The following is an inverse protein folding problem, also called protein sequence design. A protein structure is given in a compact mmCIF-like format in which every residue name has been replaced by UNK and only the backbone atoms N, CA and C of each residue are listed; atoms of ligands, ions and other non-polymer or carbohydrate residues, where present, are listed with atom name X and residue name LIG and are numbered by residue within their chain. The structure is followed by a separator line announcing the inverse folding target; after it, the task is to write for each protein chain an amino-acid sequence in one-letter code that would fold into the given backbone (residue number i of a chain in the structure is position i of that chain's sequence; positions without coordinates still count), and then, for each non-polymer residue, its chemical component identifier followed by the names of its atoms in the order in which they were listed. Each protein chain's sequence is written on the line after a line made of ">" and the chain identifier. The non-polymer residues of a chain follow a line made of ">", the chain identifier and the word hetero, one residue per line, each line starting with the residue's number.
data_IF_998935091361
#
_entry.id   IF_998935091361
#
_cell.length_a   1.000
_cell.length_b   1.000
_cell.length_c   1.000
_cell.angle_alpha   90.00
_cell.angle_beta   90.00
_cell.angle_gamma   90.00
#
_symmetry.space_group_name_H-M   'P 1'
#
loop_
_entity.id
_entity.type
_entity.pdbx_description
1 polymer ?
#
# COMPACT_ATOMS: atom_id res chain seq x y z
N UNK A 1 -18.44 -29.17 2.67
CA UNK A 1 -19.28 -30.28 1.53
C UNK A 1 -18.86 -31.63 1.95
N UNK A 2 -17.42 -31.95 1.82
CA UNK A 2 -17.05 -33.38 2.42
C UNK A 2 -17.24 -33.72 3.97
N UNK A 3 -17.67 -32.98 4.89
CA UNK A 3 -18.13 -33.99 6.32
C UNK A 3 -19.71 -34.27 6.28
N UNK A 4 -20.41 -34.06 5.28
CA UNK A 4 -21.82 -34.59 5.36
C UNK A 4 -21.99 -35.80 4.80
N UNK A 5 -21.00 -36.25 3.21
CA UNK A 5 -20.99 -37.37 3.15
C UNK A 5 -19.79 -38.31 3.55
N UNK A 6 -18.57 -38.20 4.27
CA UNK A 6 -18.49 -39.06 5.21
C UNK A 6 -19.20 -39.36 6.21
N UNK A 7 -20.66 -38.72 6.48
CA UNK A 7 -21.75 -39.53 7.69
C UNK A 7 -22.36 -40.55 7.56
N UNK A 8 -22.47 -40.46 6.21
CA UNK A 8 -23.38 -41.77 5.26
C UNK A 8 -22.34 -43.12 4.93
N UNK A 9 -21.43 -42.88 5.70
CA UNK A 9 -20.46 -43.97 5.46
C UNK A 9 -20.19 -45.06 6.72
N UNK A 10 -20.62 -44.65 7.89
CA UNK A 10 -20.05 -45.23 9.41
C UNK A 10 -18.39 -44.85 9.85
N UNK A 11 -18.00 -43.12 9.03
CA UNK A 11 -16.54 -42.75 9.76
C UNK A 11 -17.22 -42.35 10.88
N UNK A 12 -16.37 -42.21 11.44
CA UNK A 12 -16.00 -41.83 12.74
C UNK A 12 -15.32 -40.41 13.08
N UNK A 13 -15.88 -39.27 13.80
CA UNK A 13 -15.23 -37.98 13.47
C UNK A 13 -14.03 -37.92 13.79
N UNK A 14 -12.94 -38.69 13.98
CA UNK A 14 -12.12 -39.24 14.28
C UNK A 14 -11.21 -39.09 13.06
N UNK A 15 -11.95 -40.69 12.30
CA UNK A 15 -11.59 -40.97 11.21
C UNK A 15 -11.24 -39.99 10.00
N UNK A 16 -12.27 -39.02 9.97
CA UNK A 16 -13.15 -37.85 9.15
C UNK A 16 -11.52 -36.59 9.33
N UNK A 17 -11.28 -36.35 10.96
CA UNK A 17 -10.09 -35.87 11.39
C UNK A 17 -8.75 -36.15 10.73
N UNK A 18 -8.53 -37.24 10.94
CA UNK A 18 -7.39 -38.06 10.18
C UNK A 18 -7.19 -37.86 9.08
N UNK A 19 -8.28 -38.31 7.76
CA UNK A 19 -8.39 -37.99 6.57
C UNK A 19 -8.27 -36.58 6.32
N UNK A 20 -8.33 -35.28 6.88
CA UNK A 20 -8.28 -34.30 6.71
C UNK A 20 -7.05 -33.84 6.86
N UNK A 21 -6.56 -34.28 7.84
CA UNK A 21 -4.87 -33.86 8.24
C UNK A 21 -4.23 -34.70 7.32
N UNK A 22 -4.09 -35.66 6.42
CA UNK A 22 -3.60 -36.50 5.49
C UNK A 22 -3.63 -35.60 4.22
N UNK A 23 -4.59 -34.89 4.40
CA UNK A 23 -4.32 -34.12 2.94
C UNK A 23 -3.86 -32.78 2.95
N UNK A 24 -3.17 -32.46 4.23
CA UNK A 24 -2.53 -31.31 4.52
C UNK A 24 -1.21 -30.99 3.52
N UNK A 25 -0.93 -29.94 3.40
CA UNK A 25 -0.24 -29.04 2.34
C UNK A 25 0.27 -28.41 3.08
N UNK A 26 2.26 -27.73 2.77
CA UNK A 26 2.61 -26.54 2.67
C UNK A 26 2.25 -26.31 4.60
N UNK A 27 2.43 -25.37 4.84
CA UNK A 27 2.14 -24.94 6.21
C UNK A 27 1.62 -26.03 7.25
N UNK A 28 0.10 -26.20 6.73
CA UNK A 28 -0.68 -27.11 7.33
C UNK A 28 0.06 -28.52 7.81
N UNK A 29 0.90 -28.90 6.97
CA UNK A 29 1.56 -29.95 6.85
C UNK A 29 2.72 -30.30 7.83
N UNK A 30 3.33 -29.03 7.44
CA UNK A 30 4.26 -28.73 8.57
C UNK A 30 4.01 -28.59 9.57
N UNK A 31 3.05 -27.73 10.35
CA UNK A 31 2.23 -28.12 11.34
C UNK A 31 1.34 -29.33 12.17
N UNK A 32 0.97 -29.66 11.68
CA UNK A 32 0.43 -31.17 12.04
C UNK A 32 1.98 -32.16 11.79
N UNK A 33 2.39 -32.04 11.13
CA UNK A 33 3.85 -33.58 11.17
C UNK A 33 4.77 -33.35 12.36
N UNK A 34 5.15 -31.69 12.12
CA UNK A 34 6.55 -31.42 12.80
C UNK A 34 6.39 -30.20 14.24
N UNK A 35 5.58 -29.96 14.03
CA UNK A 35 5.39 -28.90 15.18
C UNK A 35 4.45 -29.10 16.55
N UNK A 36 2.86 -29.93 15.60
CA UNK A 36 2.11 -30.22 16.59
C UNK A 36 2.79 -31.71 17.81
N UNK A 37 2.67 -31.59 18.76
CA UNK A 37 3.16 -32.74 19.65
C UNK A 37 2.59 -33.95 19.52
N UNK A 38 2.95 -35.11 19.26
CA UNK A 38 1.70 -36.06 19.31
C UNK A 38 0.87 -36.60 20.72
N UNK A 39 0.94 -35.82 21.52
CA UNK A 39 0.33 -35.40 22.55
C UNK A 39 -0.95 -34.46 22.66
N UNK A 40 -0.36 -33.57 21.48
CA UNK A 40 -1.38 -32.40 20.85
C UNK A 40 -2.32 -33.10 19.97
N UNK A 41 -1.44 -33.72 18.87
CA UNK A 41 -2.54 -34.40 17.97
C UNK A 41 -3.54 -35.59 18.84
N UNK A 42 -3.53 -36.29 20.09
CA UNK A 42 -4.27 -37.14 20.19
C UNK A 42 -5.37 -36.23 20.96
N UNK A 43 -4.71 -35.19 21.33
CA UNK A 43 -6.24 -34.35 22.06
C UNK A 43 -6.50 -33.90 21.20
N UNK A 44 -6.64 -33.40 19.94
CA UNK A 44 -7.37 -32.86 19.08
C UNK A 44 -8.09 -34.02 18.34
N UNK A 45 -7.49 -35.65 18.30
CA UNK A 45 -8.11 -36.40 17.50
C UNK A 45 -9.32 -37.30 18.89
N UNK A 46 -9.20 -37.16 20.14
CA UNK A 46 -9.89 -37.85 21.26
C UNK A 46 -11.09 -36.52 21.90
N UNK A 47 -10.46 -35.44 21.15
CA UNK A 47 -11.83 -34.77 21.54
C UNK A 47 -13.36 -35.06 21.34
N UNK A 48 -14.30 -34.76 22.44
CA UNK A 48 -15.63 -34.70 23.14
C UNK A 48 -15.90 -33.43 23.01
N UNK A 49 -17.89 -33.55 22.59
CA UNK A 49 -18.59 -32.60 23.11
C UNK A 49 -19.40 -32.67 24.14
N UNK A 50 -19.83 -32.30 24.98
CA UNK A 50 -21.26 -32.84 25.55
C UNK A 50 -22.31 -32.15 25.06
N UNK A 51 -23.56 -32.84 24.33
CA UNK A 51 -24.83 -32.18 23.86
C UNK A 51 -25.82 -33.60 24.22
N UNK A 52 -26.66 -32.17 25.30
CA UNK A 52 -27.89 -32.69 25.61
C UNK A 52 -27.35 -34.09 26.61
N UNK A 53 -26.07 -33.80 27.66
CA UNK A 53 -25.55 -35.19 28.63
C UNK A 53 -24.86 -36.22 27.58
N UNK A 54 -24.74 -36.36 26.69
CA UNK A 54 -24.07 -37.46 26.04
C UNK A 54 -22.28 -37.00 25.15
N UNK A 55 -21.96 -37.86 25.57
CA UNK A 55 -20.09 -37.38 24.79
C UNK A 55 -20.46 -37.70 23.90
N UNK A 56 -19.70 -36.85 23.08
CA UNK A 56 -20.14 -37.04 21.29
C UNK A 56 -18.52 -36.51 20.80
N UNK A 57 -18.21 -37.44 19.80
CA UNK A 57 -16.66 -37.29 19.34
C UNK A 57 -16.89 -35.83 18.62
N UNK A 58 -15.79 -34.94 18.91
CA UNK A 58 -15.89 -33.55 18.75
C UNK A 58 -14.51 -33.09 17.62
N UNK A 59 -13.63 -34.32 17.22
CA UNK A 59 -12.17 -34.32 16.66
C UNK A 59 -11.87 -33.30 15.37
N UNK A 60 -13.17 -33.09 14.19
CA UNK A 60 -13.42 -32.13 13.46
C UNK A 60 -13.69 -30.76 13.85
N UNK A 61 -14.23 -30.34 14.45
CA UNK A 61 -14.51 -29.22 15.01
C UNK A 61 -13.20 -28.77 15.80
N UNK A 62 -12.67 -29.31 16.57
CA UNK A 62 -11.69 -29.22 17.46
C UNK A 62 -10.49 -28.91 16.36
N UNK A 63 -10.37 -29.93 15.22
CA UNK A 63 -9.31 -29.41 14.41
C UNK A 63 -9.16 -28.04 13.83
N UNK A 64 -10.58 -27.82 13.18
CA UNK A 64 -10.80 -26.73 12.69
C UNK A 64 -10.42 -25.46 13.71
N UNK A 65 -10.80 -25.37 14.83
CA UNK A 65 -10.50 -24.15 15.64
C UNK A 65 -9.10 -24.64 16.08
N UNK A 66 -8.49 -25.46 16.22
CA UNK A 66 -6.87 -25.59 16.73
C UNK A 66 -5.85 -24.80 15.64
N UNK A 67 -6.57 -25.64 14.34
CA UNK A 67 -5.94 -24.71 12.79
C UNK A 67 -6.56 -23.25 12.75
N UNK A 68 -7.57 -22.51 13.08
CA UNK A 68 -7.46 -20.91 12.95
C UNK A 68 -6.95 -20.85 14.21
N UNK A 69 -6.85 -21.20 15.58
CA UNK A 69 -6.12 -21.04 16.39
C UNK A 69 -4.68 -20.49 16.32
N UNK A 70 -4.10 -21.80 15.59
CA UNK A 70 -2.90 -21.83 15.30
C UNK A 70 -2.45 -20.80 14.78
N UNK A 71 -2.94 -20.83 13.02
CA UNK A 71 -2.57 -19.36 12.24
C UNK A 71 -3.25 -18.16 12.03
N UNK A 72 -4.67 -18.22 12.98
CA UNK A 72 -5.16 -16.64 12.95
C UNK A 72 -5.09 -16.25 14.00
N UNK A 73 -5.01 -17.21 15.62
CA UNK A 73 -4.91 -16.73 17.01
C UNK A 73 -3.55 -15.50 17.02
N UNK A 74 -3.75 -14.26 16.78
CA UNK A 74 -3.36 -13.35 17.81
C UNK A 74 -4.87 -12.83 18.32
N UNK A 75 -5.17 -13.58 19.57
CA UNK A 75 -6.41 -13.37 20.16
C UNK A 75 -5.96 -12.56 21.18
N UNK A 76 -4.85 -12.91 22.55
CA UNK A 76 -4.44 -12.35 23.10
C UNK A 76 -3.62 -11.31 22.75
N UNK A 77 -3.78 -10.42 22.82
CA UNK A 77 -2.89 -8.92 22.09
C UNK A 77 -2.52 -8.58 20.87
N UNK A 78 -3.31 -8.93 20.53
CA UNK A 78 -3.80 -8.28 18.55
C UNK A 78 -3.78 -6.59 19.11
N UNK A 79 -4.83 -5.90 19.58
CA UNK A 79 -4.81 -4.66 19.85
C UNK A 79 -3.46 -3.86 20.04
N UNK A 80 -2.71 -4.75 20.69
CA UNK A 80 -1.08 -3.73 20.41
C UNK A 80 -0.84 -4.05 19.46
N UNK A 81 -0.62 -4.78 18.73
CA UNK A 81 0.10 -4.82 17.52
C UNK A 81 -0.65 -4.20 16.40
N UNK A 82 -2.12 -4.37 16.49
CA UNK A 82 -2.80 -3.34 15.58
C UNK A 82 -2.43 -1.81 15.89
N UNK A 83 -2.59 -1.44 17.48
CA UNK A 83 -1.89 0.44 17.96
C UNK A 83 -0.96 1.03 17.69
N UNK A 84 0.51 -0.38 17.66
CA UNK A 84 1.85 -0.13 16.85
C UNK A 84 1.61 0.08 15.36
N UNK A 85 0.92 -0.95 14.81
CA UNK A 85 0.87 -0.45 13.51
C UNK A 85 0.29 0.68 12.86
N UNK A 86 -1.04 1.43 13.35
CA UNK A 86 -1.55 2.39 13.33
C UNK A 86 -0.72 3.55 14.04
N UNK A 87 0.27 3.00 14.60
CA UNK A 87 1.21 4.52 15.13
C UNK A 87 2.30 4.72 14.29
N UNK A 88 2.28 3.99 13.76
CA UNK A 88 3.26 4.12 12.30
C UNK A 88 2.84 3.90 11.36
N UNK A 89 1.64 3.74 10.70
CA UNK A 89 1.29 4.29 9.45
C UNK A 89 1.16 5.51 9.47
N UNK A 90 1.30 5.75 7.89
CA UNK A 90 1.55 7.00 7.51
C UNK A 90 1.18 6.90 5.84
N UNK A 91 0.34 7.70 5.34
CA UNK A 91 0.30 8.22 3.81
C UNK A 91 0.88 8.95 3.12
N UNK A 92 1.87 8.14 2.41
CA UNK A 92 3.19 9.17 1.88
C UNK A 92 2.91 9.84 0.85
N UNK A 93 2.09 10.00 0.23
CA UNK A 93 1.63 10.76 -0.82
C UNK A 93 0.12 10.81 -1.49
N UNK A 94 -0.71 11.89 -1.82
CA UNK A 94 -1.70 11.89 -1.86
C UNK A 94 -2.61 10.53 -3.21
N UNK A 95 -1.72 9.94 -3.62
CA UNK A 95 -1.85 8.96 -4.31
C UNK A 95 -2.72 7.50 -3.31
N UNK A 96 -1.78 7.48 -2.29
CA UNK A 96 -1.99 6.16 -1.46
C UNK A 96 -2.91 6.39 -0.43
N UNK A 97 -3.83 7.96 -0.47
CA UNK A 97 -4.86 8.12 -0.10
C UNK A 97 -5.80 6.99 0.25
N UNK A 98 -6.58 6.64 -0.80
CA UNK A 98 -7.27 5.49 -0.53
C UNK A 98 -6.85 4.19 0.36
N UNK A 99 -6.08 3.59 -0.02
CA UNK A 99 -5.18 2.61 0.27
C UNK A 99 -4.84 3.02 1.99
N UNK A 100 -4.61 4.07 2.62
CA UNK A 100 -4.24 4.37 3.98
C UNK A 100 -5.85 4.71 4.11
N UNK A 101 -6.87 4.88 3.88
CA UNK A 101 -7.50 5.39 4.74
C UNK A 101 -8.32 3.80 4.67
N UNK A 102 -8.30 3.11 3.72
CA UNK A 102 -8.73 1.68 3.56
C UNK A 102 -8.33 0.55 5.08
N UNK A 103 -7.17 1.08 4.96
CA UNK A 103 -6.12 -0.05 5.83
C UNK A 103 -6.15 0.80 7.02
N UNK A 104 -6.29 2.02 7.14
CA UNK A 104 -6.49 2.57 8.40
C UNK A 104 -7.85 1.83 9.14
N UNK A 105 -8.81 2.57 8.12
CA UNK A 105 -10.18 2.04 8.93
C UNK A 105 -10.58 0.72 9.01
N UNK A 106 -10.24 -0.10 8.48
CA UNK A 106 -9.98 -1.88 8.48
C UNK A 106 -9.41 -2.12 10.59
N UNK A 107 -8.33 -1.53 10.47
CA UNK A 107 -7.50 -2.00 11.47
C UNK A 107 -7.79 -1.26 12.92
N UNK A 108 -8.49 0.36 12.77
CA UNK A 108 -9.12 1.09 13.56
C UNK A 108 -10.31 0.41 14.55
N UNK A 109 -10.92 -0.08 13.41
CA UNK A 109 -12.48 -0.99 13.71
C UNK A 109 -12.12 -2.66 14.57
N UNK A 110 -10.84 -2.94 14.62
CA UNK A 110 -10.86 -3.73 15.76
C UNK A 110 -10.24 -3.09 16.96
N UNK A 111 -9.82 -2.39 17.15
CA UNK A 111 -9.97 -1.88 18.49
C UNK A 111 -11.24 -1.77 19.77
N UNK A 112 -11.26 -1.81 20.85
CA UNK A 112 -12.16 -1.44 21.89
C UNK A 112 -12.55 0.30 22.03
N UNK A 113 -11.50 1.16 21.50
CA UNK A 113 -11.36 2.08 21.88
C UNK A 113 -11.33 3.28 19.97
N UNK A 114 -12.16 2.22 19.30
CA UNK A 114 -12.31 2.74 17.71
C UNK A 114 -12.39 4.40 17.65
N UNK A 115 -13.67 4.80 18.74
CA UNK A 115 -14.24 6.50 18.45
C UNK A 115 -13.39 7.09 19.48
N UNK A 116 -12.01 6.85 19.72
CA UNK A 116 -11.22 7.66 20.60
C UNK A 116 -10.61 9.28 19.82
N UNK A 117 -10.51 9.88 20.01
CA UNK A 117 -10.12 11.59 20.32
C UNK A 117 -8.34 11.27 19.50
N UNK A 118 -7.64 10.76 20.09
CA UNK A 118 -6.32 10.04 19.69
C UNK A 118 -5.88 9.30 17.97
N UNK A 119 -6.89 8.44 17.79
CA UNK A 119 -7.38 7.79 16.31
C UNK A 119 -7.48 8.75 15.25
N UNK A 120 -8.54 9.41 16.05
CA UNK A 120 -9.09 10.40 14.47
C UNK A 120 -8.41 11.44 14.92
N UNK A 121 -7.52 11.85 15.99
CA UNK A 121 -6.30 12.63 15.67
C UNK A 121 -5.29 11.87 14.41
N UNK A 122 -5.02 11.14 15.52
CA UNK A 122 -3.35 10.31 14.00
C UNK A 122 -4.23 9.66 12.92
N UNK A 123 -5.70 9.43 12.50
CA UNK A 123 -5.66 9.76 10.95
C UNK A 123 -5.46 11.12 10.24
N UNK A 124 -5.34 11.95 11.12
CA UNK A 124 -5.07 13.13 10.18
C UNK A 124 -3.42 13.33 10.32
N UNK A 125 -2.94 13.10 10.99
CA UNK A 125 -1.41 13.37 11.44
C UNK A 125 -0.75 12.14 10.37
N UNK A 126 -1.15 11.06 9.84
CA UNK A 126 -0.68 10.18 9.16
C UNK A 126 -1.09 10.40 7.35
N UNK A 127 -1.71 11.99 7.25
CA UNK A 127 -1.38 12.43 6.16
C UNK A 127 -0.31 12.91 5.61
N UNK A 128 -0.20 13.72 4.25
CA UNK A 128 1.40 14.49 4.05
C UNK A 128 1.01 15.48 4.64
N UNK A 129 2.63 16.09 5.16
CA UNK A 129 2.60 17.13 6.07
C UNK A 129 1.21 18.16 5.67
N UNK A 130 1.97 18.74 4.55
CA UNK A 130 1.32 20.11 3.93
C UNK A 130 -0.43 20.12 3.77
N UNK A 131 -0.62 18.46 3.46
CA UNK A 131 -1.85 18.32 3.12
C UNK A 131 -2.74 18.27 4.74
N UNK A 132 -2.12 17.35 5.88
CA UNK A 132 -2.18 17.71 7.37
C UNK A 132 -3.07 19.08 7.58
N UNK A 133 -2.01 19.79 7.60
CA UNK A 133 -1.94 21.32 8.15
C UNK A 133 -3.15 22.16 7.34
N UNK A 134 -3.64 21.78 6.34
CA UNK A 134 -4.86 22.27 5.85
C UNK A 134 -5.88 21.40 6.00
N UNK A 135 -5.90 20.57 5.79
CA UNK A 135 -7.10 19.44 6.82
C UNK A 135 -7.81 20.05 7.94
N UNK A 136 -6.36 20.14 9.31
CA UNK A 136 -6.50 20.60 10.45
C UNK A 136 -7.08 21.50 10.29
N UNK A 137 -6.54 22.80 9.68
CA UNK A 137 -7.17 23.98 9.78
C UNK A 137 -8.64 24.63 9.26
N UNK A 138 -8.75 23.47 8.46
CA UNK A 138 -10.64 23.20 7.81
C UNK A 138 -11.40 22.77 8.77
N UNK A 139 -10.66 21.44 10.02
CA UNK A 139 -11.41 21.24 10.67
C UNK A 139 -11.48 22.23 12.26
N UNK A 140 -10.38 22.62 12.38
CA UNK A 140 -10.82 23.94 13.49
C UNK A 140 -11.72 24.92 13.34
N UNK A 141 -12.03 25.44 11.96
CA UNK A 141 -12.72 26.24 11.93
C UNK A 141 -11.82 27.81 12.28
N UNK A 142 -12.81 28.47 12.99
CA UNK A 142 -12.34 29.71 13.93
C UNK A 142 -11.92 28.86 15.69
N UNK A 143 -11.99 27.89 15.79
CA UNK A 143 -11.50 27.14 17.26
C UNK A 143 -10.43 27.06 17.65
N UNK A 144 -9.94 27.24 18.72
CA UNK A 144 -8.14 27.34 19.01
C UNK A 144 -7.90 25.60 18.90
N UNK A 145 -8.53 25.24 19.13
CA UNK A 145 -7.93 23.37 18.67
C UNK A 145 -9.29 22.51 18.48
N UNK A 146 -8.96 21.12 17.67
CA UNK A 146 -10.02 20.84 16.63
C UNK A 146 -10.63 19.85 18.02
N UNK A 147 -11.89 19.84 17.83
CA UNK A 147 -12.95 18.95 19.14
C UNK A 147 -13.35 17.79 18.38
N UNK A 148 -11.94 16.78 18.26
CA UNK A 148 -12.02 15.33 17.37
C UNK A 148 -13.47 14.48 18.00
N UNK A 149 -13.55 14.65 19.32
CA UNK A 149 -14.59 14.00 19.80
C UNK A 149 -16.11 14.47 19.08
N UNK A 150 -16.45 15.53 18.29
CA UNK A 150 -17.69 15.70 18.14
C UNK A 150 -17.35 15.04 16.39
N UNK A 151 -16.23 14.81 15.76
CA UNK A 151 -15.81 13.96 14.57
C UNK A 151 -16.35 12.48 14.25
N UNK A 152 -17.23 12.17 13.37
CA UNK A 152 -16.74 10.74 12.76
C UNK A 152 -15.79 11.02 12.01
N UNK A 153 -15.06 9.13 11.92
CA UNK A 153 -14.13 8.81 10.43
C UNK A 153 -14.57 9.65 9.17
N UNK A 154 -16.40 9.14 8.94
CA UNK A 154 -16.58 9.67 7.85
C UNK A 154 -16.74 11.14 7.81
N UNK A 155 -17.13 12.13 8.71
CA UNK A 155 -16.32 13.72 8.76
C UNK A 155 -15.09 13.81 7.83
N UNK A 156 -14.07 13.36 9.14
CA UNK A 156 -12.86 13.45 8.77
C UNK A 156 -12.68 13.11 7.39
N UNK A 157 -12.79 11.98 7.04
CA UNK A 157 -12.56 11.63 5.67
C UNK A 157 -13.29 12.64 4.18
N UNK A 158 -15.14 13.19 4.73
CA UNK A 158 -15.29 14.16 3.82
C UNK A 158 -14.43 15.23 3.83
N UNK A 159 -14.30 15.64 4.99
CA UNK A 159 -13.33 17.03 5.28
C UNK A 159 -11.46 16.92 4.08
N UNK A 160 -11.16 15.15 4.83
CA UNK A 160 -9.84 15.18 3.10
C UNK A 160 -10.63 15.29 1.95
N UNK A 161 -11.52 14.87 1.72
CA UNK A 161 -11.66 14.54 0.42
C UNK A 161 -12.24 15.75 -0.42
N UNK A 162 -12.48 16.79 0.41
CA UNK A 162 -13.22 18.17 0.20
C UNK A 162 -11.89 19.44 -0.07
N UNK A 163 -10.90 18.95 0.89
CA UNK A 163 -9.56 19.28 0.98
C UNK A 163 -8.65 18.97 -0.63
N UNK A 164 -8.84 17.74 -0.81
CA UNK A 164 -7.97 17.08 -1.75
C UNK A 164 -8.76 18.12 -3.53
N UNK A 165 -9.96 18.55 -3.43
CA UNK A 165 -10.56 18.79 -4.28
C UNK A 165 -10.39 20.49 -4.56
N UNK A 166 -10.42 21.14 -3.24
CA UNK A 166 -10.05 22.53 -3.67
C UNK A 166 -8.66 22.38 -4.43
N UNK A 167 -7.30 21.66 -3.64
CA UNK A 167 -6.11 21.83 -3.62
C UNK A 167 -5.95 21.32 -5.00
N UNK A 168 -6.81 20.55 -5.29
CA UNK A 168 -7.20 20.54 -7.52
C UNK A 168 -6.91 21.68 -7.90
N UNK A 169 -8.63 22.21 -7.71
CA UNK A 169 -8.54 23.46 -8.11
C UNK A 169 -7.99 24.63 -8.28
N UNK A 170 -6.88 24.95 -6.83
CA UNK A 170 -6.20 25.81 -6.80
C UNK A 170 -5.26 25.49 -7.62
N UNK A 171 -4.43 24.83 -7.90
CA UNK A 171 -3.33 23.84 -8.88
C UNK A 171 -4.15 24.43 -10.39
N UNK A 172 -4.98 24.32 -10.47
CA UNK A 172 -5.61 24.15 -12.01
C UNK A 172 -5.74 26.18 -12.16
N UNK A 173 -6.35 26.51 -11.07
CA UNK A 173 -6.56 27.97 -11.44
C UNK A 173 -5.21 28.73 -11.47
N UNK A 174 -4.31 28.42 -10.27
CA UNK A 174 -3.02 29.08 -10.39
C UNK A 174 -1.63 28.59 -12.32
N UNK A 175 -2.13 27.55 -12.69
CA UNK A 175 -1.79 27.21 -13.71
C UNK A 175 -2.38 28.08 -15.20
N UNK A 176 -3.63 28.39 -14.69
CA UNK A 176 -4.14 29.22 -15.71
C UNK A 176 -3.45 30.96 -15.42
N UNK A 177 -3.52 31.23 -13.91
CA UNK A 177 -3.22 32.63 -13.55
C UNK A 177 -1.60 32.65 -14.49
N UNK A 178 -0.65 31.72 -14.26
CA UNK A 178 0.71 31.94 -14.91
C UNK A 178 0.83 31.70 -16.27
N UNK A 179 -0.13 31.20 -17.51
CA UNK A 179 -0.64 31.15 -18.65
C UNK A 179 -0.95 32.35 -18.95
N UNK A 180 -1.47 33.20 -18.45
CA UNK A 180 -2.05 34.98 -18.52
C UNK A 180 -1.19 35.53 -18.07
N UNK A 181 -0.41 35.44 -17.37
CA UNK A 181 0.99 36.49 -16.85
C UNK A 181 1.68 36.56 -18.14
N UNK A 182 2.06 35.02 -18.27
CA UNK A 182 3.30 34.94 -20.13
C UNK A 182 2.65 35.80 -21.04
N UNK A 183 0.98 35.86 -21.36
CA UNK A 183 0.36 36.52 -22.24
C UNK A 183 0.37 37.80 -22.02
N UNK A 184 -0.12 38.23 -20.94
CA UNK A 184 0.43 39.78 -20.70
C UNK A 184 1.46 40.38 -20.96
N UNK A 185 2.67 39.50 -20.21
CA UNK A 185 3.94 40.36 -20.45
C UNK A 185 4.18 40.27 -22.04
N UNK A 186 3.74 39.51 -22.69
CA UNK A 186 3.81 39.48 -24.26
C UNK A 186 3.48 40.45 -24.54
N UNK A 187 2.09 40.54 -24.38
CA UNK A 187 1.06 41.85 -24.98
C UNK A 187 1.97 43.46 -24.67
N UNK A 188 2.53 43.35 -23.67
CA UNK A 188 3.07 44.54 -22.86
C UNK A 188 4.17 44.67 -23.56
N UNK A 189 4.98 43.48 -23.97
CA UNK A 189 6.82 43.76 -24.50
C UNK A 189 6.32 44.13 -26.08
N UNK A 190 5.02 43.79 -26.59
CA UNK A 190 4.74 44.30 -27.94
C UNK A 190 4.13 45.54 -28.12
N UNK A 191 3.20 46.31 -26.95
CA UNK A 191 3.16 47.22 -26.84
C UNK A 191 4.21 48.15 -26.80
N UNK A 192 5.22 48.03 -25.64
CA UNK A 192 6.25 49.01 -25.56
C UNK A 192 7.24 49.11 -26.88
N UNK A 193 7.37 48.01 -27.67
CA UNK A 193 8.12 47.90 -28.94
C UNK A 193 7.24 49.07 -29.76
N UNK A 194 6.39 49.08 -29.90
CA UNK A 194 5.78 50.01 -30.96
C UNK A 194 5.80 51.59 -30.35
N UNK A 195 6.32 51.93 -29.35
CA UNK A 195 6.59 53.61 -28.83
C UNK A 195 8.03 53.38 -28.69
N UNK A 196 8.50 52.76 -28.86
CA UNK A 196 10.13 52.50 -29.13
C UNK A 196 10.37 52.61 -27.32
N UNK A 197 9.88 52.10 -26.41
CA UNK A 197 10.24 51.64 -25.01
C UNK A 197 10.90 50.36 -24.89
N UNK A 198 11.86 50.00 -24.08
CA UNK A 198 12.26 48.99 -23.75
C UNK A 198 11.49 48.20 -22.35
N UNK A 199 11.16 47.35 -22.68
CA UNK A 199 10.27 46.76 -21.46
C UNK A 199 11.35 46.66 -20.31
N UNK A 200 11.57 46.83 -19.10
CA UNK A 200 12.27 46.81 -17.55
C UNK A 200 12.26 45.32 -17.63
N UNK A 201 13.45 44.53 -17.87
CA UNK A 201 13.85 43.63 -17.71
C UNK A 201 13.39 43.13 -16.47
N UNK A 202 12.25 41.94 -16.27
CA UNK A 202 12.84 40.88 -15.20
C UNK A 202 14.06 39.84 -15.66
N UNK A 203 14.75 40.44 -15.82
CA UNK A 203 16.15 39.58 -15.68
C UNK A 203 16.41 38.35 -16.10
N UNK A 204 15.53 38.15 -17.67
CA UNK A 204 16.22 37.39 -18.72
C UNK A 204 16.22 37.99 -19.95
N UNK A 205 17.40 39.07 -20.00
CA UNK A 205 18.07 38.59 -21.31
C UNK A 205 18.99 37.40 -20.95
N UNK A 206 18.17 37.03 -22.81
CA UNK A 206 19.05 36.37 -23.22
C UNK A 206 19.84 37.28 -23.84
N UNK A 207 20.67 37.60 -23.41
CA UNK A 207 22.08 37.87 -24.01
C UNK A 207 22.41 36.82 -24.92
N UNK A 208 22.00 36.79 -26.31
CA UNK A 208 22.77 35.67 -27.30
C UNK A 208 24.00 36.03 -27.19
N UNK A 209 24.57 35.37 -26.42
CA UNK A 209 25.83 35.49 -26.39
C UNK A 209 26.15 34.62 -27.86
N UNK A 210 26.45 35.24 -28.49
CA UNK A 210 27.33 34.46 -30.16
C UNK A 210 28.63 33.52 -29.39
N UNK A 211 27.70 32.49 -28.89
CA UNK A 211 29.11 31.30 -28.58
C UNK A 211 29.44 31.08 -29.77
N UNK A 212 30.91 31.84 -30.07
CA UNK A 212 32.44 31.08 -30.67
C UNK A 212 32.06 29.97 -30.47
N UNK A 213 31.87 28.76 -31.85
CA UNK A 213 32.40 27.83 -31.57
C UNK A 213 33.47 27.10 -31.31
N UNK A 214 33.80 27.00 -29.82
CA UNK A 214 34.64 26.28 -29.14
C UNK A 214 33.71 25.37 -28.28
N UNK A 215 33.79 24.04 -28.62
CA UNK A 215 34.15 22.61 -28.04
C UNK A 215 33.80 22.25 -27.12
N UNK A 216 32.51 21.83 -26.55
CA UNK A 216 32.05 21.07 -25.34
C UNK A 216 31.63 19.73 -25.82
N UNK A 217 31.51 18.61 -25.53
CA UNK A 217 31.44 17.19 -25.64
C UNK A 217 30.59 16.67 -25.58
N UNK A 218 29.18 17.00 -26.72
CA UNK A 218 27.81 15.57 -26.59
C UNK A 218 27.64 14.48 -25.85
N UNK A 219 27.02 15.27 -24.23
CA UNK A 219 26.64 14.34 -23.74
C UNK A 219 25.88 13.41 -24.31
N UNK A 220 25.01 13.82 -25.08
CA UNK A 220 24.38 12.84 -26.02
C UNK A 220 24.41 11.61 -26.35
N UNK A 221 25.74 11.36 -26.79
CA UNK A 221 26.74 10.79 -27.87
C UNK A 221 27.14 9.48 -26.52
N UNK A 222 27.82 9.81 -25.03
CA UNK A 222 28.00 8.92 -24.23
C UNK A 222 26.99 8.16 -23.97
N UNK A 223 25.27 8.72 -24.06
CA UNK A 223 24.39 7.65 -23.81
C UNK A 223 23.69 6.66 -24.98
N UNK A 224 24.19 7.00 -26.05
CA UNK A 224 23.83 5.90 -27.28
C UNK A 224 25.40 4.78 -27.45
N UNK A 225 26.44 5.22 -26.89
CA UNK A 225 26.82 4.27 -26.86
C UNK A 225 27.45 2.78 -25.83
N UNK A 226 26.50 3.83 -24.44
CA UNK A 226 26.89 2.50 -23.40
C UNK A 226 25.59 1.72 -23.64
N UNK A 227 24.53 2.50 -24.32
CA UNK A 227 23.28 1.43 -24.95
C UNK A 227 23.30 0.45 -26.00
N UNK A 228 24.18 1.14 -27.00
CA UNK A 228 25.29 0.01 -27.82
C UNK A 228 25.96 -0.95 -27.46
N UNK A 229 26.89 -0.27 -26.37
CA UNK A 229 27.87 -1.49 -26.13
C UNK A 229 26.93 -2.80 -24.82
N UNK A 230 25.40 -2.51 -24.43
CA UNK A 230 25.16 -3.50 -23.65
C UNK A 230 24.23 -4.36 -24.60
N UNK A 231 23.87 -3.85 -25.65
CA UNK A 231 23.21 -4.87 -26.26
C UNK A 231 24.29 -5.46 -26.80
N UNK A 232 25.58 -5.33 -27.79
CA UNK A 232 26.03 -5.56 -28.29
C UNK A 232 26.80 -6.74 -27.26
N UNK A 233 26.81 -6.74 -25.82
CA UNK A 233 27.15 -7.55 -24.66
C UNK A 233 26.05 -8.61 -24.46
N UNK A 234 25.17 -8.35 -24.86
CA UNK A 234 23.83 -8.95 -24.94
C UNK A 234 23.84 -10.35 -25.85
N UNK A 235 24.08 -9.60 -27.31
CA UNK A 235 24.08 -10.54 -28.42
C UNK A 235 25.78 -11.29 -28.65
N UNK A 236 26.45 -11.00 -27.86
CA UNK A 236 27.78 -11.79 -27.41
C UNK A 236 27.56 -13.35 -26.47
N UNK A 237 26.77 -12.99 -25.52
CA UNK A 237 25.91 -14.03 -24.41
C UNK A 237 25.41 -14.80 -25.45
N UNK A 238 23.96 -14.51 -26.30
CA UNK A 238 23.44 -15.04 -27.10
C UNK A 238 23.80 -16.22 -27.95
N UNK A 239 25.24 -15.62 -29.09
CA UNK A 239 26.17 -16.48 -29.80
C UNK A 239 26.86 -17.60 -28.91
N UNK A 240 27.27 -17.16 -27.68
CA UNK A 240 28.08 -17.87 -27.30
C UNK A 240 27.05 -18.80 -27.07
N UNK A 241 25.72 -18.97 -26.03
CA UNK A 241 24.80 -20.10 -26.01
C UNK A 241 24.56 -21.03 -26.78
N UNK A 242 24.11 -20.24 -28.09
CA UNK A 242 23.89 -21.00 -29.61
C UNK A 242 25.39 -21.62 -29.78
N UNK A 243 26.17 -21.51 -29.67
CA UNK A 243 27.74 -22.23 -29.95
C UNK A 243 27.75 -23.48 -28.82
N UNK A 244 27.59 -23.02 -27.60
CA UNK A 244 27.92 -24.60 -26.43
C UNK A 244 26.57 -25.12 -26.64
N UNK A 245 25.46 -24.81 -27.16
CA UNK A 245 24.12 -25.93 -27.81
C UNK A 245 24.37 -26.74 -28.59
N UNK A 246 25.20 -26.20 -29.88
CA UNK A 246 25.81 -26.83 -30.81
C UNK A 246 27.00 -27.77 -30.57
N UNK A 247 27.78 -27.32 -30.08
CA UNK A 247 28.76 -28.24 -29.34
C UNK A 247 28.54 -29.54 -28.51
N UNK A 248 27.20 -29.43 -27.69
CA UNK A 248 26.05 -30.60 -26.77
C UNK A 248 25.28 -31.39 -28.32
N UNK A 249 25.34 -31.29 -29.42
CA UNK A 249 24.70 -31.63 -30.24
C UNK A 249 25.78 -32.50 -30.95
N UNK A 250 26.92 -32.53 -30.76
CA UNK A 250 27.36 -33.14 -31.03
C UNK A 250 28.44 -34.31 -30.71
N UNK A 251 28.11 -35.08 -29.84
CA UNK A 251 28.40 -35.67 -29.07
C UNK A 251 27.09 -36.55 -29.37
#
# INVERSE_FOLDING_TARGET
>A
MYSTICKSSRNTDVNIAKMIAADFTGQLKGWWDNYLSESGKETILKSVKIENGEQKENAVYTLAINIVEHFTRKYSDNHENIRTLLQNLRCKTLTDFRWYKDTFLGRVMELPETNSTHWKAKFIDGLPHLFAKRVKKSLRGNNVSIPYDQYTYGKLIGTCTQEGLNLCNEIKLNQKLKRQNLVEKHQLGEFCGQFGMDMPSTSYSHKKKKYSDDSYPNYKRKKRHYSQKILDQKNERKADRKALKKHYKKK
#
